data_IF_006577277166
#
_entry.id   IF_006577277166
#
_cell.length_a   1.000
_cell.length_b   1.000
_cell.length_c   1.000
_cell.angle_alpha   90.00
_cell.angle_beta   90.00
_cell.angle_gamma   90.00
#
_symmetry.space_group_name_H-M   'P 1'
#
loop_
_entity.id
_entity.type
_entity.pdbx_description
1 polymer ?
#
# COMPACT_ATOMS: atom_id res chain seq x y z
N UNK A 1 8.11 10.70 -0.55
CA UNK A 1 8.27 10.57 -2.28
C UNK A 1 7.19 10.20 -2.81
N UNK A 2 6.58 11.36 -3.32
CA UNK A 2 4.68 11.93 -3.81
C UNK A 2 5.02 10.98 -5.20
N UNK A 3 6.31 10.77 -6.17
CA UNK A 3 6.24 10.64 -7.38
C UNK A 3 5.68 9.32 -7.68
N UNK A 4 5.67 8.04 -6.96
CA UNK A 4 5.07 7.23 -7.26
C UNK A 4 3.84 7.19 -6.50
N UNK A 5 3.16 8.03 -6.22
CA UNK A 5 1.71 8.54 -5.63
C UNK A 5 0.72 8.79 -6.99
N UNK A 6 -0.55 8.07 -6.88
CA UNK A 6 -1.67 8.23 -7.84
C UNK A 6 -2.22 9.96 -7.19
N UNK A 7 -2.28 11.00 -8.13
CA UNK A 7 -2.32 12.17 -7.51
C UNK A 7 -4.31 12.06 -7.20
N UNK A 8 -4.53 13.09 -6.04
CA UNK A 8 -5.61 13.18 -6.01
C UNK A 8 -5.72 12.15 -4.53
N UNK A 9 -4.91 11.13 -4.53
CA UNK A 9 -5.11 9.71 -3.46
C UNK A 9 -3.82 10.15 -2.40
N UNK A 10 -4.22 9.29 -0.90
CA UNK A 10 -3.18 9.63 0.16
C UNK A 10 -2.58 8.23 0.35
N UNK A 11 -3.63 7.19 -0.39
CA UNK A 11 -3.44 6.00 -0.29
C UNK A 11 -2.41 5.13 -1.43
N UNK A 12 -2.90 5.54 -2.60
CA UNK A 12 -2.59 4.84 -3.43
C UNK A 12 -1.33 5.24 -4.04
N UNK A 13 0.08 3.92 -3.95
CA UNK A 13 1.12 4.28 -4.22
C UNK A 13 2.44 3.42 -3.47
N UNK A 14 3.36 3.41 -3.51
CA UNK A 14 4.63 3.44 -2.79
C UNK A 14 4.31 3.76 -0.85
N UNK A 15 3.46 2.96 -0.14
CA UNK A 15 3.22 3.57 1.15
C UNK A 15 1.87 4.51 1.27
N UNK A 16 1.39 4.94 2.36
CA UNK A 16 0.92 6.07 2.14
C UNK A 16 1.22 7.44 2.92
N UNK A 17 0.74 9.04 2.26
CA UNK A 17 1.19 9.58 2.92
C UNK A 17 0.11 10.45 4.24
N UNK A 18 -0.91 9.72 4.27
CA UNK A 18 -2.33 9.86 5.25
C UNK A 18 -1.35 9.71 6.59
N UNK A 19 -1.76 11.15 7.67
CA UNK A 19 -0.97 11.09 8.76
C UNK A 19 -2.31 10.53 9.69
N UNK A 20 -3.50 10.20 9.38
CA UNK A 20 -4.84 9.64 9.92
C UNK A 20 -5.60 8.85 9.05
N UNK A 21 -5.94 7.83 9.73
CA UNK A 21 -6.80 6.84 9.03
C UNK A 21 -7.94 7.22 8.52
N UNK A 22 -9.07 8.70 8.52
CA UNK A 22 -9.65 9.13 7.84
C UNK A 22 -9.78 9.95 6.72
N UNK A 23 -8.03 10.65 7.07
CA UNK A 23 -7.61 11.35 5.62
C UNK A 23 -7.88 10.45 4.04
N UNK A 24 -8.40 10.52 3.42
CA UNK A 24 -8.52 10.62 2.23
C UNK A 24 -8.80 11.49 1.42
N UNK A 25 -8.23 11.60 0.11
CA UNK A 25 -7.84 12.28 -1.39
C UNK A 25 -9.51 12.28 -1.66
N UNK A 26 -9.38 13.18 -2.92
CA UNK A 26 -10.42 13.61 -3.47
C UNK A 26 -10.73 12.22 -4.55
N UNK A 27 -9.84 11.84 -5.01
CA UNK A 27 -10.82 10.31 -5.57
C UNK A 27 -11.30 9.32 -4.21
N UNK A 28 -12.18 10.18 -3.58
CA UNK A 28 -12.25 8.96 -2.52
C UNK A 28 -12.51 7.65 -2.34
N UNK A 29 -13.33 6.90 -2.95
CA UNK A 29 -13.39 5.69 -3.43
C UNK A 29 -12.25 4.95 -3.49
N UNK A 30 -12.02 5.11 -4.56
CA UNK A 30 -10.78 4.45 -4.66
C UNK A 30 -9.38 4.40 -4.00
N UNK A 31 -9.13 5.76 -2.95
CA UNK A 31 -8.05 6.09 -2.47
C UNK A 31 -8.68 4.90 -0.97
N UNK A 32 -9.99 4.88 -0.50
CA UNK A 32 -10.19 3.93 0.26
C UNK A 32 -10.32 2.08 -0.16
N UNK A 33 -10.05 2.21 -1.31
CA UNK A 33 -9.61 0.41 -1.59
C UNK A 33 -8.12 0.19 -1.46
N UNK A 34 -7.66 1.47 -1.68
CA UNK A 34 -5.90 1.52 -1.74
C UNK A 34 -5.56 1.40 0.17
N UNK A 35 -6.54 2.32 0.69
CA UNK A 35 -6.03 1.88 2.13
C UNK A 35 -6.28 1.13 2.64
N UNK A 36 -7.34 0.24 2.28
CA UNK A 36 -7.63 -1.40 2.73
C UNK A 36 -6.86 -2.26 2.73
N UNK A 37 -6.40 -2.28 1.43
CA UNK A 37 -5.30 -3.28 0.84
C UNK A 37 -3.99 -2.81 1.38
N UNK A 38 -3.48 -1.63 1.79
CA UNK A 38 -2.34 -1.12 2.35
C UNK A 38 -2.49 -1.86 4.05
N UNK A 39 -3.54 -1.78 4.71
CA UNK A 39 -3.73 -1.91 5.95
C UNK A 39 -4.29 -3.26 6.24
N UNK A 40 -4.93 -4.05 5.50
CA UNK A 40 -6.07 -5.25 5.64
C UNK A 40 -4.89 -6.39 5.83
N UNK A 41 -4.30 -6.49 5.19
CA UNK A 41 -2.60 -7.69 4.79
C UNK A 41 -2.26 -8.23 6.10
N UNK A 42 -2.54 -9.04 7.20
CA UNK A 42 -1.26 -9.13 8.07
C UNK A 42 0.19 -10.13 7.57
N UNK A 43 0.66 -10.54 6.18
CA UNK A 43 1.26 -10.70 6.01
C UNK A 43 1.94 -10.21 4.38
N UNK A 44 2.70 -9.38 5.15
CA UNK A 44 3.35 -8.77 3.62
C UNK A 44 4.80 -8.70 3.93
N UNK A 45 5.41 -8.05 2.60
CA UNK A 45 7.44 -7.92 2.69
C UNK A 45 7.03 -6.59 1.70
N UNK A 46 7.79 -5.84 2.57
CA UNK A 46 8.39 -4.46 2.08
C UNK A 46 9.64 -4.67 1.17
N UNK A 47 10.03 -3.62 0.13
CA UNK A 47 10.74 -3.64 -1.32
C UNK A 47 11.93 -3.70 -0.40
N UNK A 48 13.04 -5.07 -1.23
CA UNK A 48 13.85 -4.95 -0.50
C UNK A 48 14.11 -5.62 0.66
N UNK A 49 13.18 -6.21 1.05
CA UNK A 49 12.99 -7.26 2.67
C UNK A 49 12.87 -8.45 2.76
N UNK A 50 13.64 -9.02 3.24
CA UNK A 50 13.06 -10.96 3.64
C UNK A 50 12.85 -11.17 4.47
N UNK A 51 11.19 -11.78 4.49
CA UNK A 51 10.42 -12.30 5.14
C UNK A 51 9.62 -13.70 4.78
N UNK A 52 9.45 -14.50 5.69
CA UNK A 52 8.97 -15.99 5.59
C UNK A 52 9.77 -16.64 4.17
N UNK A 53 10.61 -16.78 4.59
CA UNK A 53 12.20 -17.30 3.80
C UNK A 53 12.35 -16.60 2.54
N UNK A 54 11.65 -15.59 2.30
CA UNK A 54 11.44 -15.40 0.73
C UNK A 54 12.04 -13.54 0.61
N UNK A 55 13.09 -13.47 -0.37
CA UNK A 55 13.41 -11.89 -0.55
C UNK A 55 12.66 -11.01 -1.44
N UNK A 56 12.11 -9.70 -1.25
CA UNK A 56 11.50 -9.20 -2.16
C UNK A 56 12.24 -8.61 -2.99
N UNK A 57 12.40 -8.96 -4.06
CA UNK A 57 13.80 -8.25 -4.99
C UNK A 57 12.76 -6.52 -5.43
N UNK A 58 11.64 -6.60 -5.44
CA UNK A 58 11.19 -5.31 -6.04
C UNK A 58 11.17 -4.08 -5.18
N UNK A 59 11.10 -3.42 -5.87
CA UNK A 59 10.75 -1.95 -4.95
C UNK A 59 9.62 -1.16 -4.28
N UNK A 60 8.32 -2.07 -4.43
CA UNK A 60 7.11 -2.39 -3.82
C UNK A 60 6.87 -3.42 -3.14
N UNK A 61 6.11 -3.17 -2.23
CA UNK A 61 5.32 -4.29 -1.17
C UNK A 61 5.01 -4.83 -1.92
N UNK A 62 4.77 -6.39 -1.28
CA UNK A 62 4.20 -7.56 -1.93
C UNK A 62 3.12 -7.86 -0.63
N UNK A 63 1.93 -8.12 -1.03
CA UNK A 63 1.01 -8.62 -0.38
C UNK A 63 0.69 -9.96 -0.81
N UNK A 64 0.02 -10.52 0.47
CA UNK A 64 -0.21 -12.47 0.52
C UNK A 64 -1.72 -12.32 -0.64
N UNK A 65 -1.63 -13.19 -1.67
CA UNK A 65 -2.60 -12.90 -2.59
C UNK A 65 -3.99 -13.30 -2.22
N UNK A 66 -4.26 -13.54 -1.47
CA UNK A 66 -6.01 -13.62 -0.68
C UNK A 66 -6.48 -12.08 0.06
N UNK A 67 -5.15 -11.22 0.46
CA UNK A 67 -5.17 -9.63 0.71
C UNK A 67 -5.52 -8.98 -0.87
N UNK A 68 -5.01 -9.25 -1.50
CA UNK A 68 -4.90 -8.81 -2.67
C UNK A 68 -6.32 -8.73 -3.59
N UNK A 69 -7.49 -10.19 -3.88
CA UNK A 69 -8.35 -10.25 -4.07
C UNK A 69 -9.46 -9.47 -3.66
#
# INVERSE_FOLDING_TARGET
>A
MELLRVPGTKWCGKGFSATRYSQLGGHTRTDRCCRVHDLRCPFWIGGMEKKYGIYNWRVNTLMHCRCDE
#
